data_IF_207871781687
#
_entry.id   IF_207871781687
#
_cell.length_a   1.000
_cell.length_b   1.000
_cell.length_c   1.000
_cell.angle_alpha   90.00
_cell.angle_beta   90.00
_cell.angle_gamma   90.00
#
_symmetry.space_group_name_H-M   'P 1'
#
loop_
_entity.id
_entity.type
_entity.pdbx_description
1 polymer ?
#
# COMPACT_ATOMS: atom_id res chain seq x y z
N UNK A 1 11.17 -15.55 -8.86
CA UNK A 1 10.21 -14.03 -9.44
C UNK A 1 10.08 -14.40 -7.45
N UNK A 2 10.25 -12.95 -6.52
CA UNK A 2 9.85 -12.78 -5.73
C UNK A 2 9.13 -11.56 -5.48
N UNK A 3 8.21 -11.59 -4.42
CA UNK A 3 7.16 -10.49 -4.12
C UNK A 3 7.95 -9.84 -2.54
N UNK A 4 8.04 -8.09 -3.09
CA UNK A 4 8.29 -7.96 -2.05
C UNK A 4 7.46 -6.31 -1.50
N UNK A 5 7.15 -6.48 0.45
CA UNK A 5 6.13 -5.76 0.67
C UNK A 5 7.26 -4.65 1.55
N UNK A 6 6.42 -3.42 1.23
CA UNK A 6 7.19 -2.29 2.31
C UNK A 6 5.80 -1.64 2.77
N UNK A 7 5.89 -1.77 4.35
CA UNK A 7 4.84 -1.40 5.34
C UNK A 7 5.01 0.04 5.52
N UNK A 8 4.18 1.28 5.94
CA UNK A 8 3.97 2.19 6.20
C UNK A 8 5.40 2.77 6.51
N UNK A 9 5.86 2.62 7.67
CA UNK A 9 6.88 2.73 8.84
C UNK A 9 8.70 2.96 7.57
N UNK A 10 8.07 1.89 6.74
CA UNK A 10 9.21 1.98 5.95
C UNK A 10 9.67 2.71 4.50
N UNK A 11 8.24 3.58 4.17
CA UNK A 11 8.15 4.39 3.19
C UNK A 11 8.01 5.70 4.02
N UNK A 12 8.08 6.12 5.37
CA UNK A 12 7.74 6.98 5.96
C UNK A 12 8.06 8.47 5.78
N UNK A 13 9.32 8.42 5.09
CA UNK A 13 9.77 9.80 4.92
C UNK A 13 10.62 9.59 3.73
N UNK A 14 11.26 10.30 2.92
CA UNK A 14 12.04 10.54 1.47
C UNK A 14 13.50 9.31 1.57
N UNK A 15 14.15 9.22 2.83
CA UNK A 15 15.45 8.62 2.92
C UNK A 15 15.23 7.06 3.00
N UNK A 16 13.82 6.45 3.62
CA UNK A 16 13.28 5.48 3.79
C UNK A 16 13.01 5.15 2.41
N UNK A 17 12.03 5.79 1.82
CA UNK A 17 11.39 5.37 0.51
C UNK A 17 12.63 5.36 -0.28
N UNK A 18 13.52 6.03 -0.86
CA UNK A 18 14.58 5.79 -1.37
C UNK A 18 15.12 4.79 -1.12
N UNK A 19 15.44 4.00 0.22
CA UNK A 19 16.37 2.91 0.54
C UNK A 19 15.90 1.96 -0.02
N UNK A 20 14.06 2.13 0.08
CA UNK A 20 13.03 1.02 -0.17
C UNK A 20 13.16 0.65 -2.21
N UNK A 21 13.46 1.41 -2.58
CA UNK A 21 13.78 1.60 -4.06
C UNK A 21 14.77 1.29 -4.31
N UNK A 22 15.93 0.93 -3.78
CA UNK A 22 16.83 0.54 -3.71
C UNK A 22 17.16 -0.50 -4.07
N UNK A 23 16.62 -1.43 -2.30
CA UNK A 23 16.26 -2.86 -2.04
C UNK A 23 15.73 -2.95 -3.28
N UNK A 24 14.49 -2.35 -4.14
CA UNK A 24 13.47 -3.18 -5.43
C UNK A 24 14.69 -3.04 -6.27
N UNK A 25 15.23 -2.56 -6.67
CA UNK A 25 16.32 -2.18 -7.95
C UNK A 25 17.41 -3.11 -7.10
N UNK A 26 17.71 -3.38 -6.98
CA UNK A 26 18.93 -4.67 -6.56
C UNK A 26 18.18 -5.94 -6.79
N UNK A 27 17.23 -6.28 -6.31
CA UNK A 27 16.49 -7.48 -6.27
C UNK A 27 15.94 -7.46 -7.85
N UNK A 28 15.58 -6.41 -8.48
CA UNK A 28 15.12 -6.83 -10.06
C UNK A 28 16.43 -6.95 -10.69
N UNK A 29 17.82 -6.75 -10.66
CA UNK A 29 18.57 -7.43 -11.28
C UNK A 29 19.15 -8.57 -11.23
N UNK A 30 18.53 -9.83 -10.57
CA UNK A 30 18.54 -10.78 -10.46
C UNK A 30 17.97 -12.11 -10.48
N UNK A 31 16.44 -10.89 -9.97
CA UNK A 31 15.44 -12.08 -10.87
C UNK A 31 14.10 -11.30 -10.79
N UNK A 32 13.56 -11.46 -11.63
CA UNK A 32 11.98 -11.03 -11.85
C UNK A 32 10.73 -10.62 -10.03
N UNK A 33 10.85 -9.08 -9.82
CA UNK A 33 10.41 -8.79 -8.47
C UNK A 33 8.80 -7.96 -8.89
N UNK A 34 7.88 -8.48 -7.84
CA UNK A 34 6.68 -8.15 -8.12
C UNK A 34 6.93 -7.18 -6.11
N UNK A 35 6.18 -5.95 -6.26
CA UNK A 35 6.29 -5.10 -5.08
C UNK A 35 4.68 -4.45 -4.50
N UNK A 36 4.55 -5.03 -3.17
CA UNK A 36 3.74 -4.53 -2.45
C UNK A 36 3.54 -3.04 -1.70
N UNK A 37 3.08 -2.17 -1.83
CA UNK A 37 2.96 -1.02 -1.11
C UNK A 37 1.97 -0.60 -0.09
N UNK A 38 2.43 -0.44 0.94
CA UNK A 38 1.37 0.68 1.95
C UNK A 38 1.63 1.96 2.03
N UNK A 39 0.68 2.83 2.23
CA UNK A 39 0.63 3.87 2.71
C UNK A 39 1.94 4.71 3.05
N UNK A 40 2.51 5.39 2.78
CA UNK A 40 3.54 6.38 3.61
C UNK A 40 2.96 6.69 4.75
N UNK A 41 4.04 5.89 6.08
CA UNK A 41 3.99 6.55 7.28
C UNK A 41 2.38 6.45 7.98
N UNK A 42 1.60 7.36 8.41
CA UNK A 42 0.51 7.23 9.10
C UNK A 42 -0.97 8.24 8.08
N UNK A 43 -0.60 8.14 6.85
CA UNK A 43 -1.34 8.42 5.89
C UNK A 43 -2.61 7.86 5.95
N UNK A 44 -2.71 6.25 6.17
CA UNK A 44 -4.16 5.73 6.40
C UNK A 44 -4.64 6.46 7.25
N UNK A 45 -3.84 6.59 8.59
CA UNK A 45 -4.61 7.20 9.64
C UNK A 45 -5.57 8.53 9.63
N UNK A 46 -4.66 9.57 9.31
CA UNK A 46 -4.74 10.86 8.28
C UNK A 46 -6.07 10.65 7.50
N UNK A 47 -6.12 9.68 6.81
CA UNK A 47 -7.77 9.24 5.85
C UNK A 47 -8.78 9.01 6.57
N UNK A 48 -8.53 7.92 7.31
CA UNK A 48 -9.91 7.66 8.75
C UNK A 48 -10.20 8.79 9.27
N UNK A 49 -9.57 9.80 9.60
CA UNK A 49 -9.24 10.91 10.90
C UNK A 49 -10.17 12.50 9.85
N UNK A 50 -9.75 12.38 7.98
CA UNK A 50 -10.78 12.87 7.62
C UNK A 50 -12.23 12.34 7.30
N UNK A 51 -12.45 11.31 7.45
CA UNK A 51 -13.79 10.84 7.07
C UNK A 51 -14.24 11.45 8.68
N UNK A 52 -13.78 11.07 9.73
CA UNK A 52 -14.10 10.63 11.03
C UNK A 52 -15.02 12.51 11.16
N UNK A 53 -13.81 13.01 11.33
CA UNK A 53 -14.17 14.40 11.48
C UNK A 53 -15.07 14.97 10.83
N UNK A 54 -15.23 14.67 9.18
CA UNK A 54 -16.31 15.01 8.14
C UNK A 54 -17.60 14.49 8.87
N UNK A 55 -17.75 13.58 9.38
CA UNK A 55 -18.93 13.13 9.70
C UNK A 55 -19.28 13.61 11.12
N UNK A 56 -18.71 13.64 12.09
CA UNK A 56 -18.86 14.53 13.41
C UNK A 56 -18.89 16.26 13.77
N UNK A 57 -17.74 16.63 12.79
CA UNK A 57 -17.87 18.22 13.00
C UNK A 57 -18.33 18.92 11.46
N UNK A 58 -18.64 17.85 10.52
CA UNK A 58 -19.13 18.87 8.90
C UNK A 58 -17.52 19.29 8.64
N UNK A 59 -16.08 19.55 9.17
CA UNK A 59 -14.99 20.04 9.05
C UNK A 59 -13.82 19.37 9.22
N UNK A 60 -13.28 18.79 7.75
CA UNK A 60 -11.74 18.30 7.79
C UNK A 60 -10.72 19.43 6.86
N UNK A 61 -10.74 20.20 7.02
CA UNK A 61 -9.82 21.16 5.94
C UNK A 61 -8.45 21.09 6.97
N UNK A 62 -8.66 20.72 7.76
CA UNK A 62 -7.12 20.85 8.97
C UNK A 62 -6.46 19.40 8.58
N UNK A 63 -6.94 18.50 8.64
CA UNK A 63 -6.60 16.83 8.37
C UNK A 63 -6.40 17.06 6.86
N UNK A 64 -7.26 17.55 6.16
CA UNK A 64 -6.53 17.48 4.44
C UNK A 64 -5.00 18.48 4.17
N UNK A 65 -5.30 19.50 4.83
CA UNK A 65 -3.91 20.63 4.85
C UNK A 65 -2.88 19.78 5.37
N UNK A 66 -2.95 18.91 6.16
CA UNK A 66 -1.65 18.07 7.33
C UNK A 66 -1.69 17.06 5.89
N UNK A 67 -2.45 16.18 5.55
CA UNK A 67 -2.35 15.26 4.62
C UNK A 67 -1.83 15.52 3.07
N UNK A 68 -1.87 16.80 2.64
CA UNK A 68 -0.94 17.90 1.71
C UNK A 68 0.18 17.83 1.97
N UNK A 69 0.68 18.36 3.12
CA UNK A 69 1.95 18.62 3.49
C UNK A 69 2.40 17.47 3.82
N UNK A 70 1.96 16.23 4.19
CA UNK A 70 2.58 14.76 4.25
C UNK A 70 3.37 14.61 2.89
N UNK A 71 2.77 14.94 1.84
CA UNK A 71 2.93 13.93 1.01
C UNK A 71 3.83 15.16 0.04
N UNK A 72 4.07 16.54 0.17
CA UNK A 72 4.74 17.48 -0.55
C UNK A 72 5.98 17.61 0.20
N UNK A 73 6.37 16.96 1.77
CA UNK A 73 7.22 17.09 2.23
C UNK A 73 8.15 15.46 1.68
N UNK A 74 7.36 14.78 1.71
CA UNK A 74 7.84 13.34 1.09
C UNK A 74 8.23 13.63 -0.41
N UNK A 75 8.05 14.61 -1.43
CA UNK A 75 8.45 14.71 -2.53
C UNK A 75 9.61 15.82 -2.83
N UNK A 76 9.09 16.82 -1.78
CA UNK A 76 10.42 17.83 -1.38
C UNK A 76 12.08 16.79 -1.29
N UNK A 77 11.60 15.87 0.06
CA UNK A 77 12.75 14.85 0.30
C UNK A 77 13.40 14.18 -0.46
N UNK A 78 12.56 13.87 -1.49
CA UNK A 78 12.87 12.53 -2.97
C UNK A 78 13.24 13.50 -3.99
N UNK A 79 13.14 15.10 -4.15
CA UNK A 79 13.34 15.15 -4.63
C UNK A 79 15.42 16.06 -4.67
N UNK A 80 15.57 16.32 -3.57
CA UNK A 80 16.92 16.45 -2.77
C UNK A 80 17.34 15.30 -3.24
N UNK A 81 17.47 14.41 -3.53
CA UNK A 81 18.71 13.13 -3.64
C UNK A 81 18.16 12.45 -4.92
N UNK A 82 17.02 12.68 -5.59
CA UNK A 82 16.67 12.41 -7.29
C UNK A 82 16.49 14.05 -8.15
N UNK A 83 17.32 14.47 -8.30
CA UNK A 83 17.18 15.97 -8.88
C UNK A 83 16.48 15.66 -10.04
N UNK A 84 16.57 14.65 -10.82
CA UNK A 84 15.82 14.56 -12.59
C UNK A 84 14.12 14.30 -11.84
N UNK A 85 14.05 13.76 -10.83
CA UNK A 85 12.57 13.74 -10.62
C UNK A 85 11.18 14.71 -10.96
N UNK A 86 10.15 13.88 -11.82
CA UNK A 86 9.50 14.74 -12.51
C UNK A 86 8.53 14.79 -11.13
N UNK A 87 8.60 15.85 -10.10
CA UNK A 87 7.71 16.98 -9.16
C UNK A 87 6.47 17.04 -9.64
N UNK A 88 6.82 17.71 -11.08
CA UNK A 88 4.97 18.44 -11.53
C UNK A 88 4.15 17.30 -11.73
N UNK A 89 4.79 16.00 -12.32
CA UNK A 89 3.65 15.26 -12.46
C UNK A 89 3.36 14.94 -11.23
N UNK A 90 4.01 14.40 -10.05
CA UNK A 90 3.81 13.95 -8.83
C UNK A 90 2.88 14.78 -8.40
N UNK A 91 3.06 16.25 -8.20
CA UNK A 91 1.82 17.10 -7.59
C UNK A 91 0.61 17.17 -8.83
N UNK A 92 0.83 16.48 -10.09
CA UNK A 92 -0.32 16.19 -10.61
C UNK A 92 -1.34 15.53 -10.02
N UNK A 93 -0.93 14.60 -10.17
CA UNK A 93 -1.46 13.07 -9.76
C UNK A 93 -2.05 13.53 -8.19
N UNK A 94 -1.02 14.38 -7.08
CA UNK A 94 -1.68 14.31 -5.96
C UNK A 94 -2.93 15.08 -5.88
N UNK A 95 -2.81 16.44 -6.34
CA UNK A 95 -4.33 17.41 -7.07
C UNK A 95 -5.51 16.14 -7.34
N UNK A 96 -4.98 15.85 -8.54
CA UNK A 96 -6.39 14.82 -9.06
C UNK A 96 -7.14 13.98 -7.57
N UNK A 97 -5.92 13.06 -7.15
CA UNK A 97 -6.68 12.46 -6.12
C UNK A 97 -7.54 13.19 -4.55
N UNK A 98 -6.71 14.94 -4.02
CA UNK A 98 -7.47 15.43 -3.61
C UNK A 98 -9.13 16.03 -4.09
N UNK A 99 -8.93 16.02 -5.17
CA UNK A 99 -10.03 16.86 -6.05
C UNK A 99 -11.02 15.71 -5.27
N UNK A 100 -10.83 14.29 -6.04
CA UNK A 100 -12.03 13.01 -5.37
C UNK A 100 -12.34 12.88 -4.30
N UNK A 101 -10.74 13.75 -3.51
CA UNK A 101 -10.95 13.30 -1.85
C UNK A 101 -12.20 14.54 -1.13
N UNK A 102 -12.40 15.49 -1.84
CA UNK A 102 -13.09 16.50 -1.20
C UNK A 102 -14.18 16.32 -2.00
N UNK A 103 -14.66 15.89 -3.32
CA UNK A 103 -16.12 15.19 -3.50
C UNK A 103 -16.56 14.17 -2.22
N UNK A 104 -15.65 13.12 -1.99
CA UNK A 104 -16.27 12.42 -0.96
C UNK A 104 -16.39 13.23 0.29
N UNK A 105 -15.62 14.05 0.44
CA UNK A 105 -15.95 14.74 1.74
C UNK A 105 -17.03 15.85 1.51
N UNK A 106 -17.25 16.11 0.49
CA UNK A 106 -18.48 17.04 0.06
C UNK A 106 -19.89 16.14 0.12
N UNK A 107 -19.98 14.84 -0.60
CA UNK A 107 -20.75 13.94 -0.34
C UNK A 107 -21.29 13.29 1.46
N UNK A 108 -20.23 13.34 1.61
CA UNK A 108 -20.31 12.73 3.50
C UNK A 108 -21.08 14.05 4.40
N UNK A 109 -20.68 15.00 3.99
CA UNK A 109 -21.38 15.87 4.91
C UNK A 109 -22.82 16.14 3.86
N UNK A 110 -23.52 16.24 3.52
CA UNK A 110 -24.69 16.30 3.07
C UNK A 110 -25.47 15.22 3.38
N UNK A 111 -24.72 13.72 3.78
CA UNK A 111 -25.14 12.40 3.73
C UNK A 111 -25.37 12.26 5.25
N UNK A 112 -24.15 13.01 5.85
CA UNK A 112 -24.32 13.39 7.44
C UNK A 112 -23.60 11.68 7.87
N UNK A 113 -23.13 10.83 7.16
CA UNK A 113 -22.35 9.90 6.80
C UNK A 113 -21.63 8.92 6.03
N UNK A 114 -20.59 8.14 5.92
CA UNK A 114 -20.01 7.43 5.45
C UNK A 114 -19.90 6.35 4.65
N UNK A 115 -20.83 5.75 3.65
CA UNK A 115 -20.89 4.54 3.29
C UNK A 115 -19.51 3.83 3.19
N UNK A 116 -19.62 2.79 3.11
CA UNK A 116 -18.30 1.64 3.38
C UNK A 116 -17.61 1.70 1.86
N UNK A 117 -18.40 1.57 0.93
CA UNK A 117 -17.94 1.63 -0.31
C UNK A 117 -17.43 3.28 -0.76
N UNK A 118 -17.43 4.23 0.26
CA UNK A 118 -16.48 5.37 -0.12
C UNK A 118 -15.83 5.47 0.95
N UNK A 119 -15.97 4.67 2.24
CA UNK A 119 -14.84 4.72 3.40
C UNK A 119 -13.70 3.92 2.50
N UNK A 120 -14.10 3.01 2.05
CA UNK A 120 -12.92 2.06 1.21
C UNK A 120 -12.09 3.28 0.04
N UNK A 121 -12.84 3.77 -0.84
CA UNK A 121 -12.22 4.57 -1.55
C UNK A 121 -11.63 5.88 -1.13
N UNK A 122 -11.88 6.31 0.34
CA UNK A 122 -11.02 7.32 1.10
C UNK A 122 -10.02 6.77 0.98
N UNK A 123 -9.53 5.64 1.93
CA UNK A 123 -8.56 5.25 2.52
C UNK A 123 -7.87 4.66 2.32
N UNK A 124 -7.77 3.81 1.04
CA UNK A 124 -7.07 3.55 -0.05
C UNK A 124 -6.19 4.31 -0.79
N UNK A 125 -6.83 6.14 -0.62
CA UNK A 125 -5.61 6.88 -1.37
C UNK A 125 -4.21 7.04 -1.16
N UNK A 126 -4.14 6.69 -0.05
CA UNK A 126 -2.38 6.51 0.33
C UNK A 126 -1.80 5.92 0.00
N UNK A 127 -1.88 4.33 -0.56
CA UNK A 127 -1.68 3.04 -1.32
C UNK A 127 -1.21 3.87 -2.83
N UNK A 128 -2.30 3.82 -3.35
CA UNK A 128 -2.73 4.32 -4.76
C UNK A 128 -1.38 5.56 -4.99
N UNK A 129 -1.18 6.78 -4.01
CA UNK A 129 -0.64 7.98 -4.28
C UNK A 129 1.37 6.63 -4.10
N UNK A 130 1.29 6.10 -3.25
CA UNK A 130 2.55 5.16 -3.04
C UNK A 130 3.44 4.69 -4.19
N UNK A 131 1.97 4.17 -4.83
CA UNK A 131 3.33 3.80 -5.59
C UNK A 131 3.06 4.12 -7.19
N UNK A 132 2.54 4.97 -7.29
CA UNK A 132 2.45 5.96 -8.51
C UNK A 132 3.92 6.95 -7.91
N UNK A 133 4.35 7.52 -6.44
CA UNK A 133 5.75 7.85 -6.49
C UNK A 133 6.84 6.90 -6.40
N UNK A 134 6.71 5.60 -5.84
CA UNK A 134 7.94 4.50 -6.30
C UNK A 134 8.07 4.38 -7.65
N UNK A 135 7.10 4.34 -8.48
CA UNK A 135 6.71 3.98 -9.90
C UNK A 135 7.99 5.10 -10.87
N UNK A 136 7.56 6.62 -10.69
CA UNK A 136 8.47 7.92 -10.74
C UNK A 136 9.87 7.63 -10.10
N UNK A 137 10.17 7.00 -8.93
CA UNK A 137 11.22 7.16 -8.15
C UNK A 137 11.88 6.05 -9.13
N UNK A 138 11.87 4.95 -9.28
CA UNK A 138 12.19 3.48 -9.97
C UNK A 138 12.63 4.10 -11.28
N UNK A 139 11.33 4.20 -12.36
CA UNK A 139 11.47 4.72 -13.54
C UNK A 139 12.99 6.13 -13.86
N UNK A 140 12.82 6.60 -13.01
CA UNK A 140 14.17 8.33 -12.73
C UNK A 140 15.42 7.65 -12.68
N UNK A 141 15.56 6.65 -12.16
CA UNK A 141 16.45 5.67 -11.49
C UNK A 141 16.86 4.31 -12.86
N UNK A 142 16.18 4.65 -13.92
CA UNK A 142 16.40 3.63 -14.69
C UNK A 142 15.86 2.65 -15.14
N UNK A 143 14.79 2.18 -13.61
CA UNK A 143 14.41 0.81 -13.44
C UNK A 143 13.39 0.95 -14.20
N UNK A 144 12.99 0.46 -15.43
CA UNK A 144 11.57 -0.17 -15.45
C UNK A 144 10.45 -0.71 -14.66
N UNK A 145 9.46 -0.11 -14.23
CA UNK A 145 7.94 -0.90 -13.80
C UNK A 145 7.04 -0.39 -14.23
N UNK A 146 5.75 -1.20 -13.90
CA UNK A 146 4.51 -1.21 -14.36
C UNK A 146 3.76 -1.72 -12.90
N UNK A 147 2.47 -0.45 -13.26
CA UNK A 147 1.15 -0.81 -12.13
C UNK A 147 0.61 -2.01 -11.80
N UNK A 148 0.24 -2.93 -11.00
CA UNK A 148 -0.63 -3.95 -10.98
C UNK A 148 -1.97 -2.85 -10.14
N UNK A 149 -3.07 -2.99 -11.02
CA UNK A 149 -4.21 -2.48 -10.40
C UNK A 149 -5.27 -3.69 -9.84
N UNK A 150 -4.80 -4.07 -8.36
CA UNK A 150 -5.93 -5.08 -7.49
C UNK A 150 -7.20 -5.09 -8.28
N UNK A 151 -8.17 -4.02 -8.13
CA UNK A 151 -9.40 -4.24 -8.55
C UNK A 151 -9.62 -5.30 -9.70
N UNK A 152 -8.50 -4.87 -10.67
CA UNK A 152 -9.09 -5.87 -11.88
C UNK A 152 -8.20 -7.17 -11.73
N UNK A 153 -7.25 -7.73 -10.93
CA UNK A 153 -6.66 -8.85 -10.45
C UNK A 153 -7.01 -9.43 -9.45
N UNK A 154 -6.85 -9.29 -8.60
CA UNK A 154 -7.50 -9.69 -6.86
C UNK A 154 -8.98 -9.55 -6.85
N UNK A 155 -9.83 -11.34 -7.43
CA UNK A 155 -11.18 -11.09 -7.11
C UNK A 155 -11.40 -11.57 -5.58
N UNK A 156 -12.19 -10.87 -4.85
CA UNK A 156 -12.61 -11.09 -3.83
C UNK A 156 -13.89 -10.80 -3.36
N UNK A 157 -14.43 -11.01 -2.45
CA UNK A 157 -15.48 -11.01 -1.40
C UNK A 157 -16.37 -9.69 -1.55
N UNK A 158 -17.72 -9.61 -1.40
CA UNK A 158 -18.21 -8.03 -1.95
C UNK A 158 -18.61 -7.49 -0.06
N UNK A 159 -17.90 -7.63 0.72
CA UNK A 159 -17.63 -6.94 1.85
C UNK A 159 -16.64 -5.62 1.69
N UNK A 160 -17.17 -4.44 1.57
CA UNK A 160 -16.22 -3.25 1.35
C UNK A 160 -14.93 -2.78 1.64
N UNK A 161 -15.03 -3.62 3.69
CA UNK A 161 -14.14 -3.19 4.73
C UNK A 161 -13.20 -4.11 4.67
N UNK A 162 -13.82 -5.55 4.68
CA UNK A 162 -13.11 -6.44 5.34
C UNK A 162 -13.07 -7.93 4.38
N UNK A 163 -12.88 -7.38 2.90
CA UNK A 163 -13.17 -8.87 1.79
C UNK A 163 -11.77 -9.57 1.90
N UNK A 164 -12.55 -10.72 1.60
CA UNK A 164 -11.84 -12.31 1.54
C UNK A 164 -11.25 -12.30 0.11
N UNK A 165 -9.80 -12.62 -0.26
CA UNK A 165 -9.37 -12.63 -2.23
C UNK A 165 -9.84 -13.86 -2.07
N UNK A 166 -10.24 -14.55 -3.59
CA UNK A 166 -10.75 -15.70 -4.06
C UNK A 166 -8.80 -16.07 -4.96
N UNK A 167 -8.11 -16.97 -4.12
CA UNK A 167 -6.72 -16.68 -4.90
C UNK A 167 -6.90 -17.98 -6.04
N UNK A 168 -8.07 -18.71 -6.25
CA UNK A 168 -8.13 -19.23 -7.39
C UNK A 168 -8.95 -18.58 -8.54
N UNK A 169 -9.36 -17.68 -8.62
CA UNK A 169 -10.31 -17.17 -9.52
C UNK A 169 -8.98 -15.82 -10.06
N UNK A 170 -8.45 -15.27 -8.67
CA UNK A 170 -7.63 -14.26 -8.41
C UNK A 170 -5.94 -14.42 -9.73
N UNK A 171 -5.53 -16.06 -9.56
CA UNK A 171 -4.71 -16.71 -10.05
C UNK A 171 -5.27 -16.31 -11.80
N UNK A 172 -6.00 -17.10 -11.86
CA UNK A 172 -7.08 -17.15 -13.53
C UNK A 172 -6.59 -16.08 -14.27
N UNK A 173 -6.89 -14.36 -13.41
CA UNK A 173 -6.77 -12.89 -13.61
C UNK A 173 -5.69 -12.89 -14.54
N UNK A 174 -4.33 -12.92 -13.48
CA UNK A 174 -2.85 -13.04 -14.32
C UNK A 174 -2.81 -13.63 -15.13
N UNK A 175 -3.61 -15.23 -15.33
CA UNK A 175 -3.23 -15.94 -16.41
C UNK A 175 -3.39 -15.47 -17.96
N UNK A 176 -4.56 -14.72 -17.53
CA UNK A 176 -5.69 -13.85 -18.77
C UNK A 176 -5.25 -12.99 -19.64
N UNK A 177 -4.22 -12.20 -18.03
CA UNK A 177 -3.75 -10.63 -18.49
C UNK A 177 -2.04 -11.32 -17.84
N UNK A 178 -0.90 -11.49 -18.28
CA UNK A 178 -0.14 -11.80 -18.04
C UNK A 178 0.71 -10.59 -18.14
N UNK A 179 1.10 -10.26 -16.77
CA UNK A 179 2.68 -9.61 -16.04
C UNK A 179 3.10 -9.41 -17.44
N UNK A 180 3.83 -7.78 -17.45
CA UNK A 180 4.86 -7.50 -19.01
C UNK A 180 6.39 -7.90 -18.06
N UNK A 181 7.03 -8.78 -18.99
CA UNK A 181 8.84 -9.32 -18.85
C UNK A 181 9.42 -8.09 -18.48
N UNK A 182 10.76 -8.49 -17.69
CA UNK A 182 11.71 -7.28 -17.81
C UNK A 182 11.66 -5.91 -16.75
N UNK A 183 9.93 -5.48 -15.89
CA UNK A 183 9.68 -4.59 -15.78
C UNK A 183 9.52 -5.14 -13.93
N UNK A 184 9.38 -4.00 -13.35
CA UNK A 184 9.29 -3.85 -11.66
C UNK A 184 8.06 -4.13 -11.75
N UNK A 185 7.45 -4.76 -11.37
CA UNK A 185 5.80 -4.92 -10.84
C UNK A 185 5.44 -4.24 -9.46
N UNK A 186 4.06 -3.28 -9.55
CA UNK A 186 4.41 -2.12 -7.89
C UNK A 186 3.04 -2.64 -7.90
N UNK A 187 2.44 -2.94 -6.86
CA UNK A 187 0.67 -3.22 -6.45
C UNK A 187 0.65 -2.72 -5.37
N UNK A 188 -0.32 -1.44 -5.03
CA UNK A 188 -0.95 -0.89 -3.84
C UNK A 188 -1.60 -2.11 -3.19
N UNK A 189 -1.21 -2.40 -1.84
CA UNK A 189 -1.57 -3.44 -0.80
C UNK A 189 -2.72 -2.88 -0.42
N UNK A 190 -3.59 -3.73 0.36
CA UNK A 190 -4.61 -3.43 1.24
C UNK A 190 -5.61 -3.56 0.50
N UNK A 191 -6.26 -3.22 -0.66
CA UNK A 191 -7.24 -3.36 -1.58
C UNK A 191 -7.39 -4.63 -2.83
N UNK A 192 -8.56 -4.83 -3.36
CA UNK A 192 -8.80 -5.97 -4.51
C UNK A 192 -9.87 -5.50 -5.09
N UNK A 193 -10.59 -5.96 -5.95
CA UNK A 193 -12.10 -5.87 -6.58
C UNK A 193 -12.66 -7.07 -6.51
N UNK A 194 -14.29 -6.41 -6.15
CA UNK A 194 -15.36 -7.28 -5.59
C UNK A 194 -16.29 -7.57 -6.91
N UNK A 195 -17.30 -8.88 -6.70
CA UNK A 195 -18.27 -9.11 -7.87
C UNK A 195 -18.84 -7.70 -8.90
N UNK A 196 -18.89 -6.54 -8.55
CA UNK A 196 -18.96 -5.72 -9.13
C UNK A 196 -17.95 -5.05 -9.79
N UNK A 197 -16.98 -5.24 -9.63
CA UNK A 197 -15.85 -4.74 -9.96
C UNK A 197 -15.87 -3.22 -9.48
N UNK A 198 -15.77 -3.15 -8.01
CA UNK A 198 -15.78 -2.24 -7.24
C UNK A 198 -14.45 -2.39 -6.38
N UNK A 199 -13.35 -1.12 -5.93
CA UNK A 199 -12.75 -1.09 -4.63
C UNK A 199 -13.51 -1.53 -3.69
N UNK A 200 -12.17 -2.97 -2.99
CA UNK A 200 -13.05 -3.18 -1.85
C UNK A 200 -11.68 -3.03 -0.84
N UNK A 201 -11.59 -3.28 0.60
CA UNK A 201 -10.35 -3.28 1.17
C UNK A 201 -10.20 -4.95 1.99
N UNK A 202 -9.39 -4.84 2.30
CA UNK A 202 -8.64 -6.61 3.01
C UNK A 202 -8.69 -6.32 4.19
N UNK A 203 -9.26 -5.70 5.08
CA UNK A 203 -9.58 -5.59 6.92
C UNK A 203 -8.04 -5.13 7.35
N UNK A 204 -7.95 -6.01 8.51
CA UNK A 204 -6.50 -5.15 9.26
C UNK A 204 -5.29 -6.37 8.74
N UNK A 205 -4.02 -5.32 8.76
CA UNK A 205 -3.03 -5.88 7.62
C UNK A 205 -2.96 -6.53 6.46
N UNK A 206 -3.67 -5.86 5.77
CA UNK A 206 -4.38 -6.08 4.22
C UNK A 206 -3.29 -6.11 3.15
N UNK A 207 -2.31 -5.08 3.67
CA UNK A 207 -0.79 -4.77 2.54
C UNK A 207 -0.57 -6.18 2.75
N UNK A 208 -0.16 -6.91 4.20
CA UNK A 208 1.16 -7.91 4.45
C UNK A 208 0.15 -9.25 3.76
N UNK A 209 -1.04 -9.11 3.43
CA UNK A 209 -2.52 -10.11 2.95
C UNK A 209 -2.32 -10.21 1.29
N UNK A 210 -2.33 -9.06 1.29
CA UNK A 210 -1.84 -8.36 -0.46
C UNK A 210 -0.63 -8.89 -0.67
N UNK A 211 0.13 -9.17 -0.08
CA UNK A 211 2.06 -9.53 -0.28
C UNK A 211 1.82 -11.20 -1.04
N UNK A 212 1.15 -11.88 0.38
CA UNK A 212 0.94 -12.73 0.09
C UNK A 212 -0.34 -13.64 -0.45
N UNK A 213 -1.36 -12.87 -1.05
CA UNK A 213 -2.02 -13.18 -2.19
C UNK A 213 -1.49 -13.02 -3.58
N UNK A 214 -0.61 -12.41 -3.52
CA UNK A 214 0.33 -11.94 -5.01
C UNK A 214 1.13 -12.82 -4.89
N UNK A 215 2.18 -13.58 -4.17
CA UNK A 215 3.08 -14.21 -4.17
C UNK A 215 2.28 -15.68 -4.63
N UNK A 216 1.28 -15.97 -3.98
CA UNK A 216 0.37 -17.46 -4.51
C UNK A 216 -0.16 -17.44 -5.72
N UNK A 217 -0.48 -15.95 -6.56
CA UNK A 217 -1.19 -16.12 -7.66
C UNK A 217 -0.32 -16.13 -8.75
N UNK A 218 1.06 -15.68 -8.47
CA UNK A 218 2.27 -15.67 -9.37
C UNK A 218 3.01 -16.94 -9.30
N UNK A 219 2.66 -17.48 -8.12
CA UNK A 219 3.83 -18.81 -7.62
C UNK A 219 4.83 -18.09 -7.23
N UNK A 220 5.43 -17.08 -6.68
CA UNK A 220 6.44 -16.79 -6.56
C UNK A 220 7.34 -18.08 -5.09
N UNK A 221 8.02 -17.94 -5.45
CA UNK A 221 9.63 -18.62 -4.63
C UNK A 221 9.54 -17.41 -3.23
N UNK A 222 9.46 -16.75 -2.95
CA UNK A 222 9.06 -16.12 -1.57
C UNK A 222 8.49 -15.05 -1.81
N UNK A 223 7.79 -14.48 -0.59
CA UNK A 223 7.44 -12.94 0.19
C UNK A 223 7.92 -13.11 1.04
N UNK A 224 8.66 -11.66 0.83
CA UNK A 224 9.49 -10.69 1.75
C UNK A 224 8.66 -9.39 2.68
N UNK A 225 8.69 -9.29 3.95
CA UNK A 225 7.64 -8.62 4.77
C UNK A 225 8.82 -7.90 5.02
N UNK A 226 9.25 -6.41 4.40
CA UNK A 226 9.56 -5.54 4.87
C UNK A 226 8.97 -4.58 6.13
N UNK A 227 9.46 -4.35 7.03
CA UNK A 227 9.06 -3.31 8.10
C UNK A 227 9.99 -2.72 9.01
N UNK A 228 10.07 -2.15 10.53
CA UNK A 228 10.70 -1.30 11.01
C UNK A 228 11.36 -2.12 12.48
N UNK A 229 11.55 -3.15 12.41
CA UNK A 229 12.11 -4.60 13.13
C UNK A 229 12.42 -5.53 12.21
N UNK A 230 13.77 -6.19 12.94
CA UNK A 230 14.63 -7.44 12.22
C UNK A 230 13.42 -8.74 11.80
N UNK A 231 12.56 -8.61 12.23
CA UNK A 231 11.89 -9.84 12.14
C UNK A 231 10.82 -10.02 13.25
N UNK A 232 10.32 -11.38 13.43
CA UNK A 232 9.33 -12.01 14.46
C UNK A 232 10.08 -11.84 15.55
N UNK A 233 9.45 -11.18 16.33
CA UNK A 233 10.25 -10.98 18.16
C UNK A 233 9.31 -12.42 18.89
N UNK A 234 9.81 -12.69 20.43
CA UNK A 234 9.41 -13.30 21.30
C UNK A 234 7.96 -13.07 21.96
N UNK A 235 7.80 -11.47 21.66
CA UNK A 235 7.25 -10.36 22.29
C UNK A 235 7.13 -9.13 21.71
N UNK A 236 6.79 -8.03 21.95
CA UNK A 236 6.39 -6.78 21.76
C UNK A 236 7.80 -5.91 21.60
N UNK A 237 9.15 -6.11 21.51
CA UNK A 237 10.64 -5.77 21.59
C UNK A 237 10.25 -4.04 22.13
N UNK A 238 9.16 -3.54 21.49
CA UNK A 238 9.09 -1.96 22.50
C UNK A 238 8.43 -1.89 24.16
N UNK A 239 7.71 -2.95 24.45
CA UNK A 239 7.53 -3.26 25.65
C UNK A 239 8.38 -4.10 26.08
N UNK A 240 8.95 -5.21 25.80
CA UNK A 240 9.73 -5.81 26.86
C UNK A 240 11.11 -5.80 25.81
N UNK A 241 12.36 -5.13 26.65
CA UNK A 241 13.23 -4.77 26.10
C UNK A 241 14.48 -6.41 25.89
N UNK A 242 14.33 -7.14 26.57
CA UNK A 242 14.85 -8.71 26.61
C UNK A 242 13.75 -9.46 25.33
N UNK A 243 13.10 -9.09 24.68
CA UNK A 243 12.65 -9.78 23.54
C UNK A 243 13.37 -10.15 22.36
N UNK A 244 13.30 -11.66 22.10
CA UNK A 244 14.50 -12.51 21.29
C UNK A 244 13.52 -12.56 19.83
N UNK A 245 14.42 -11.95 19.12
CA UNK A 245 14.35 -12.43 17.56
C UNK A 245 14.21 -14.12 17.26
N UNK A 246 13.06 -14.51 16.51
CA UNK A 246 13.04 -15.57 16.21
C UNK A 246 13.62 -15.44 15.08
N UNK A 247 14.53 -16.97 14.52
CA UNK A 247 14.90 -17.46 13.81
C UNK A 247 14.39 -17.92 12.52
N UNK A 248 13.31 -18.92 12.75
CA UNK A 248 12.19 -19.63 11.93
C UNK A 248 11.03 -19.53 12.77
N UNK A 249 10.20 -19.50 12.35
CA UNK A 249 8.77 -20.15 12.69
C UNK A 249 7.76 -20.47 11.50
N UNK A 250 6.90 -21.94 12.08
CA UNK A 250 5.97 -22.59 11.36
C UNK A 250 4.99 -21.58 11.00
N UNK A 251 4.30 -22.04 10.04
CA UNK A 251 3.09 -20.83 9.47
C UNK A 251 2.11 -21.08 10.43
N UNK A 252 1.88 -21.88 11.30
CA UNK A 252 0.82 -22.27 12.56
C UNK A 252 1.28 -21.19 13.36
N UNK A 253 2.46 -21.66 14.25
CA UNK A 253 2.97 -20.31 14.80
C UNK A 253 3.04 -19.32 14.69
N UNK A 254 3.31 -18.62 13.26
CA UNK A 254 2.76 -17.33 13.00
C UNK A 254 1.60 -16.95 13.01
N UNK A 255 0.65 -17.62 12.52
CA UNK A 255 -0.73 -17.34 12.49
C UNK A 255 -1.32 -17.55 13.71
N UNK A 256 -0.81 -18.22 14.83
CA UNK A 256 -1.16 -17.79 15.97
C UNK A 256 -0.69 -16.38 16.80
N UNK A 257 0.36 -16.50 16.68
CA UNK A 257 1.05 -14.96 17.08
C UNK A 257 0.62 -13.57 16.78
N UNK A 258 0.34 -13.69 15.18
CA UNK A 258 -0.43 -12.70 14.48
C UNK A 258 -1.84 -12.42 15.07
N UNK A 259 -3.01 -13.37 15.55
CA UNK A 259 -4.06 -13.66 15.67
C UNK A 259 -4.19 -13.01 16.98
N UNK A 260 -3.18 -13.03 18.24
CA UNK A 260 -3.19 -12.93 19.51
C UNK A 260 -2.63 -11.49 19.75
N UNK A 261 -1.89 -10.69 18.67
CA UNK A 261 -0.56 -10.46 19.01
C UNK A 261 -0.89 -8.28 18.29
#
# INVERSE_FOLDING_TARGET
MRVLKFGGSSLADAERFLRAADIIASNAQQEDVAVVLSAPGKVTNKLVEIIDNTVESGDASEQIEQLIATFEQLFIGLKEWVPELDIALLRAKLASSLTQLKQYVHGMQLLGLCPDNVYAKVISKGERLSIVTMQAVLETKGQPAALIDPVEYLKASDDYLEASVDIEASTQSFVKQPLAAGVVHIMPGFTAGNSKGELVTLGRNGSDYSAAVLAACLRADCCEIWTDVDGVYSCDPRLVPDARLLNSLSYQEAMELSYFG
#
